data_IF_555549154293
#
_entry.id   IF_555549154293
#
_cell.length_a   1.000
_cell.length_b   1.000
_cell.length_c   1.000
_cell.angle_alpha   90.00
_cell.angle_beta   90.00
_cell.angle_gamma   90.00
#
_symmetry.space_group_name_H-M   'P 1'
#
loop_
_entity.id
_entity.type
_entity.pdbx_description
1 polymer ?
#
# COMPACT_ATOMS: atom_id res chain seq x y z
N UNK A 1 20.42 25.19 11.80
CA UNK A 1 19.77 24.31 12.25
C UNK A 1 20.47 23.79 13.08
N UNK A 2 20.57 22.99 14.22
CA UNK A 2 21.35 21.74 15.19
C UNK A 2 20.64 20.70 14.83
N UNK A 3 21.31 20.09 13.71
CA UNK A 3 20.95 18.59 13.40
C UNK A 3 21.33 17.84 14.54
N UNK A 4 19.67 17.43 15.09
CA UNK A 4 19.38 16.97 16.47
C UNK A 4 19.78 15.03 15.88
N UNK A 5 20.78 14.55 16.46
CA UNK A 5 21.24 12.52 16.14
C UNK A 5 20.58 12.08 16.46
N UNK A 6 20.47 10.95 15.09
CA UNK A 6 18.91 10.34 14.85
C UNK A 6 18.27 9.34 15.47
N UNK A 7 19.12 9.05 17.05
CA UNK A 7 18.85 8.12 18.09
C UNK A 7 17.36 9.13 18.66
N UNK A 8 17.70 10.86 18.18
CA UNK A 8 16.11 11.17 18.79
C UNK A 8 15.32 11.53 18.44
N UNK A 9 14.93 11.00 17.15
CA UNK A 9 13.81 10.73 15.94
C UNK A 9 12.78 9.87 16.50
N UNK A 10 13.00 9.05 16.96
CA UNK A 10 12.40 7.96 17.18
C UNK A 10 11.09 7.96 18.67
N UNK A 11 10.80 7.37 18.54
CA UNK A 11 9.43 7.86 19.73
C UNK A 11 9.48 6.30 20.49
N UNK A 12 9.53 5.41 19.96
CA UNK A 12 9.54 3.86 20.31
C UNK A 12 11.03 2.95 19.24
N UNK A 13 11.87 2.78 19.98
CA UNK A 13 12.82 1.70 19.52
C UNK A 13 12.17 0.56 18.73
N UNK A 14 12.64 0.60 17.70
CA UNK A 14 12.61 -1.16 17.33
C UNK A 14 13.33 -2.13 17.93
N UNK A 15 12.77 -3.28 18.28
CA UNK A 15 12.79 -4.08 18.98
C UNK A 15 14.27 -4.86 18.39
N UNK A 16 15.30 -5.30 19.10
CA UNK A 16 16.15 -6.38 18.58
C UNK A 16 15.68 -7.96 18.47
N UNK A 17 15.86 -8.59 17.75
CA UNK A 17 15.23 -10.08 17.97
C UNK A 17 15.45 -10.90 19.22
N UNK A 18 16.56 -10.60 19.35
CA UNK A 18 16.90 -11.29 20.94
C UNK A 18 16.15 -10.97 22.27
N UNK A 19 15.23 -9.82 22.14
CA UNK A 19 14.77 -9.33 22.95
C UNK A 19 13.29 -9.52 23.20
N UNK A 20 12.43 -10.36 21.97
CA UNK A 20 11.59 -10.91 21.60
C UNK A 20 11.57 -12.27 22.31
N UNK A 21 10.30 -13.09 22.43
CA UNK A 21 9.98 -14.02 23.10
C UNK A 21 10.05 -15.10 21.40
N UNK A 22 10.35 -16.24 21.66
CA UNK A 22 10.38 -17.49 20.10
C UNK A 22 8.87 -16.77 19.45
N UNK A 23 8.06 -16.59 19.36
CA UNK A 23 7.18 -16.26 18.89
C UNK A 23 6.76 -15.09 18.35
N UNK A 24 7.19 -14.24 18.88
CA UNK A 24 7.58 -12.44 18.33
C UNK A 24 8.46 -12.30 17.80
N UNK A 25 9.58 -13.69 18.07
CA UNK A 25 10.64 -13.42 17.10
C UNK A 25 10.30 -14.01 15.83
N UNK A 26 9.68 -15.26 15.54
CA UNK A 26 8.99 -15.70 14.17
C UNK A 26 8.33 -14.29 13.91
N UNK A 27 7.36 -13.79 14.08
CA UNK A 27 6.68 -13.27 13.45
C UNK A 27 7.35 -11.79 12.68
N UNK A 28 8.53 -11.50 13.68
CA UNK A 28 9.28 -10.68 13.40
C UNK A 28 10.22 -11.18 11.90
N UNK A 29 10.62 -12.12 11.84
CA UNK A 29 11.36 -13.03 10.61
C UNK A 29 10.45 -12.94 9.59
N UNK A 30 9.08 -13.07 9.81
CA UNK A 30 8.02 -13.49 8.78
C UNK A 30 7.85 -12.60 8.23
N UNK A 31 7.32 -11.07 8.93
CA UNK A 31 7.65 -9.71 8.45
C UNK A 31 8.99 -9.52 7.41
N UNK A 32 10.12 -9.86 7.61
CA UNK A 32 11.39 -9.66 6.87
C UNK A 32 10.92 -10.36 5.39
N UNK A 33 10.65 -11.57 5.79
CA UNK A 33 10.79 -12.89 4.51
C UNK A 33 9.77 -12.50 3.38
N UNK A 34 8.69 -11.67 4.16
CA UNK A 34 7.34 -11.50 3.28
C UNK A 34 7.26 -9.70 2.21
N UNK A 35 8.71 -9.22 2.85
CA UNK A 35 9.10 -8.02 2.08
C UNK A 35 10.62 -8.60 1.53
N UNK A 36 10.65 -9.97 1.18
CA UNK A 36 12.21 -10.03 0.49
C UNK A 36 13.13 -10.49 1.37
N UNK A 37 13.29 -10.82 2.35
CA UNK A 37 14.30 -10.43 3.19
C UNK A 37 14.75 -9.13 3.90
N UNK A 38 14.08 -8.00 3.42
CA UNK A 38 14.29 -6.68 3.96
C UNK A 38 14.24 -6.58 5.20
N UNK A 39 15.64 -5.94 6.13
CA UNK A 39 14.48 -5.74 8.03
C UNK A 39 13.36 -4.99 7.44
N UNK A 40 12.79 -4.80 8.77
CA UNK A 40 11.75 -4.26 9.02
C UNK A 40 11.37 -3.18 9.88
N UNK A 41 11.80 -1.83 10.32
CA UNK A 41 11.58 -1.58 11.52
C UNK A 41 10.48 -1.53 11.99
N UNK A 42 9.21 -0.92 11.29
CA UNK A 42 7.73 -1.15 11.90
C UNK A 42 7.44 -2.45 12.34
N UNK A 43 7.76 -3.64 12.03
CA UNK A 43 7.24 -4.84 12.57
C UNK A 43 8.02 -5.02 14.18
N UNK A 44 9.17 -4.63 13.78
CA UNK A 44 9.55 -4.25 15.33
C UNK A 44 9.54 -3.31 16.06
N UNK A 45 8.90 -2.12 15.80
CA UNK A 45 8.69 -1.47 16.68
C UNK A 45 6.82 -1.95 17.29
N UNK A 46 5.89 -2.76 16.35
CA UNK A 46 4.98 -3.55 16.62
C UNK A 46 5.53 -4.53 17.51
N UNK A 47 6.15 -5.35 17.48
CA UNK A 47 6.74 -6.22 18.49
C UNK A 47 6.94 -5.80 20.41
N UNK A 48 6.72 -4.61 20.31
CA UNK A 48 6.50 -3.78 21.51
C UNK A 48 4.90 -4.28 22.40
N UNK A 49 4.15 -5.03 21.37
CA UNK A 49 3.07 -5.39 21.37
C UNK A 49 2.86 -7.14 20.79
N UNK A 50 3.44 -7.85 21.57
CA UNK A 50 3.31 -9.23 21.13
C UNK A 50 2.49 -9.52 20.23
N UNK A 51 1.47 -9.57 20.39
CA UNK A 51 -0.08 -9.79 19.86
C UNK A 51 -0.29 -9.45 18.77
N UNK A 52 -0.22 -7.85 18.42
CA UNK A 52 -0.01 -7.22 17.31
C UNK A 52 0.58 -8.17 16.25
N UNK A 53 2.02 -7.89 16.40
CA UNK A 53 3.07 -8.45 15.14
C UNK A 53 2.52 -9.85 14.93
N UNK A 54 2.25 -10.83 15.54
CA UNK A 54 1.89 -12.35 15.78
C UNK A 54 0.32 -12.59 14.40
N UNK A 55 -0.31 -11.66 14.42
CA UNK A 55 -1.38 -11.28 13.67
C UNK A 55 -1.65 -10.48 12.75
N UNK A 56 -1.04 -9.34 12.37
CA UNK A 56 -0.83 -8.63 12.03
C UNK A 56 -0.35 -8.47 10.41
N UNK A 57 1.05 -9.06 10.32
CA UNK A 57 1.95 -9.60 9.15
C UNK A 57 0.97 -10.21 8.56
N UNK A 58 0.59 -12.08 9.06
CA UNK A 58 -0.38 -12.03 7.88
C UNK A 58 -1.69 -11.73 7.49
N UNK A 59 -2.48 -10.97 8.37
CA UNK A 59 -3.61 -10.35 8.29
C UNK A 59 -3.40 -9.42 6.97
N UNK A 60 -2.46 -8.69 6.88
CA UNK A 60 -2.25 -7.31 6.43
C UNK A 60 -1.83 -7.71 4.73
N UNK A 61 -0.82 -9.18 4.74
CA UNK A 61 -0.53 -9.41 4.12
C UNK A 61 -1.80 -10.13 2.77
N UNK A 62 -2.37 -10.89 3.62
CA UNK A 62 -3.98 -11.54 2.99
C UNK A 62 -4.38 -10.57 1.98
N UNK A 63 -4.62 -9.39 1.98
CA UNK A 63 -5.37 -8.37 1.19
C UNK A 63 -4.11 -7.42 0.59
N UNK A 64 -3.24 -6.99 1.03
CA UNK A 64 -2.19 -6.08 0.64
C UNK A 64 -1.43 -6.88 -1.18
N UNK A 65 -0.93 -8.26 -0.65
CA UNK A 65 0.03 -8.93 -1.22
C UNK A 65 -0.58 -10.33 -2.16
N UNK A 66 -1.75 -10.89 -1.62
CA UNK A 66 -2.04 -11.89 -1.97
C UNK A 66 -2.53 -12.41 -3.49
N UNK A 67 -2.18 -12.98 -3.95
CA UNK A 67 -2.69 -13.67 -5.29
C UNK A 67 -3.91 -14.21 -5.69
N UNK A 68 -4.75 -14.22 -6.59
CA UNK A 68 -6.08 -15.10 -6.48
C UNK A 68 -5.76 -16.36 -6.05
N UNK A 69 -6.49 -16.26 -4.72
CA UNK A 69 -6.01 -17.54 -3.90
C UNK A 69 -7.70 -18.23 -3.51
N UNK A 70 -7.86 -19.75 -3.91
CA UNK A 70 -8.97 -20.03 -3.43
C UNK A 70 -8.99 -21.24 -2.58
N UNK A 71 -10.04 -21.49 -2.19
CA UNK A 71 -10.31 -22.27 -0.67
C UNK A 71 -11.40 -23.69 -1.32
N UNK A 72 -10.95 -24.68 -1.59
CA UNK A 72 -12.13 -25.26 -2.99
C UNK A 72 -12.61 -24.28 -3.99
N UNK A 73 -13.88 -24.21 -4.48
CA UNK A 73 -14.72 -23.63 -5.67
C UNK A 73 -14.14 -22.25 -4.81
N UNK A 74 -14.72 -21.24 -3.61
CA UNK A 74 -14.04 -20.39 -3.49
C UNK A 74 -13.15 -19.38 -3.53
N UNK A 75 -12.83 -18.38 -4.12
CA UNK A 75 -12.22 -17.00 -4.33
C UNK A 75 -12.13 -16.81 -3.15
N UNK A 76 -10.64 -16.16 -2.01
CA UNK A 76 -10.86 -15.86 -0.50
C UNK A 76 -9.74 -14.71 -0.52
N UNK A 77 -9.14 -14.62 -1.68
CA UNK A 77 -8.09 -13.23 -1.85
C UNK A 77 -7.67 -12.78 -3.25
N UNK A 78 -7.25 -11.73 -3.55
CA UNK A 78 -7.10 -11.52 -4.45
C UNK A 78 -7.75 -11.10 -6.09
N UNK A 79 -8.76 -9.94 -5.30
CA UNK A 79 -9.67 -9.47 -5.86
C UNK A 79 -9.49 -8.67 -6.70
N UNK A 80 -8.66 -7.78 -6.64
CA UNK A 80 -8.12 -6.67 -6.95
C UNK A 80 -6.53 -6.71 -7.89
N UNK A 81 -5.98 -6.52 -8.88
CA UNK A 81 -4.47 -6.81 -9.23
C UNK A 81 -3.41 -6.31 -8.28
N UNK A 82 -2.33 -6.21 -8.35
CA UNK A 82 -1.26 -6.30 -7.60
C UNK A 82 -0.82 -4.81 -7.85
N UNK A 83 -1.15 -4.15 -8.79
CA UNK A 83 -0.43 -2.76 -9.28
C UNK A 83 -1.85 -1.74 -8.63
N UNK A 84 -2.72 -2.08 -8.90
CA UNK A 84 -4.18 -1.54 -8.37
C UNK A 84 -3.71 -1.40 -7.26
N UNK A 85 -3.74 -2.20 -6.13
CA UNK A 85 -3.31 -2.44 -4.92
C UNK A 85 -2.44 -1.19 -4.41
N UNK A 86 -0.97 -1.56 -5.25
CA UNK A 86 0.22 -0.65 -4.92
C UNK A 86 -0.20 1.05 -5.50
N UNK A 87 -0.72 1.64 -6.16
CA UNK A 87 -1.37 2.65 -6.34
C UNK A 87 -2.30 3.22 -5.11
N UNK A 88 -3.25 2.46 -5.28
CA UNK A 88 -4.11 2.71 -3.61
C UNK A 88 -2.88 2.82 -2.37
N UNK A 89 -2.70 1.91 -2.26
CA UNK A 89 -1.53 1.75 -1.11
C UNK A 89 -0.38 3.59 -1.12
N UNK A 90 0.23 3.64 -2.21
CA UNK A 90 0.93 4.51 -2.42
C UNK A 90 0.25 6.13 -2.58
N UNK A 91 -0.98 5.80 -3.03
CA UNK A 91 -1.75 7.36 -2.64
C UNK A 91 -2.10 7.43 -1.42
N UNK A 92 -2.60 6.72 -0.81
CA UNK A 92 -3.52 7.00 0.67
C UNK A 92 -1.70 7.39 1.43
N UNK A 93 -1.15 6.82 0.98
CA UNK A 93 0.80 7.01 1.89
C UNK A 93 0.77 8.36 1.73
N UNK A 94 0.82 8.88 0.67
CA UNK A 94 1.05 10.32 -0.06
C UNK A 94 0.22 11.26 0.91
N UNK A 95 -1.42 11.34 0.74
CA UNK A 95 -2.45 11.97 1.03
C UNK A 95 -2.15 12.07 3.08
N UNK A 96 -1.74 10.83 3.43
CA UNK A 96 -1.62 10.84 4.88
C UNK A 96 -0.08 11.68 5.32
N UNK A 97 1.32 12.00 4.42
CA UNK A 97 2.26 12.49 4.75
C UNK A 97 3.08 11.55 5.14
N UNK A 98 2.69 10.23 5.31
CA UNK A 98 3.53 8.85 6.22
C UNK A 98 4.83 8.94 5.46
N UNK A 99 5.93 9.54 6.23
CA UNK A 99 7.65 9.30 5.90
C UNK A 99 7.68 7.72 5.47
N UNK A 100 7.36 6.99 6.66
CA UNK A 100 7.68 5.73 6.51
C UNK A 100 7.04 4.78 5.11
N UNK A 101 5.50 5.18 5.28
CA UNK A 101 4.63 4.31 3.84
C UNK A 101 5.27 5.11 2.71
N UNK A 102 5.74 6.49 2.56
CA UNK A 102 6.03 7.07 1.24
C UNK A 102 7.64 6.53 0.59
N UNK A 103 8.14 6.27 1.91
CA UNK A 103 9.65 5.93 1.06
C UNK A 103 9.65 4.27 0.71
N UNK A 104 8.84 3.58 1.63
CA UNK A 104 8.50 1.99 1.47
C UNK A 104 8.06 1.71 0.16
N UNK A 105 6.91 2.34 0.01
CA UNK A 105 5.67 2.10 -0.68
C UNK A 105 6.40 2.83 -2.38
N UNK A 106 6.68 3.68 -2.29
CA UNK A 106 8.14 4.14 -3.65
C UNK A 106 8.26 3.21 -3.95
N UNK A 107 9.64 2.31 -2.87
CA UNK A 107 10.39 1.76 -3.88
C UNK A 107 9.64 0.42 -4.42
N UNK A 108 8.65 0.06 -3.61
CA UNK A 108 7.84 -1.61 -3.74
C UNK A 108 7.01 -1.12 -4.89
N UNK A 109 6.60 -0.35 -5.05
CA UNK A 109 5.94 0.45 -6.23
C UNK A 109 6.73 0.34 -7.38
N UNK A 110 8.01 1.41 -7.45
CA UNK A 110 9.13 1.01 -8.45
C UNK A 110 9.21 -0.26 -8.92
N UNK A 111 9.74 -1.61 -7.85
CA UNK A 111 10.24 -2.10 -7.99
C UNK A 111 9.35 -3.37 -9.00
N UNK A 112 7.89 -3.11 -8.18
CA UNK A 112 6.68 -3.88 -8.45
C UNK A 112 6.54 -3.77 -10.11
N UNK A 113 6.61 -2.38 -10.92
CA UNK A 113 6.59 -2.12 -12.22
C UNK A 113 7.74 -2.25 -13.03
N UNK A 114 8.85 -2.36 -12.65
CA UNK A 114 10.46 -2.55 -13.23
C UNK A 114 10.20 -4.25 -13.26
N UNK A 115 10.04 -4.82 -12.24
CA UNK A 115 10.18 -6.67 -11.84
C UNK A 115 9.01 -6.47 -13.35
N UNK A 116 7.89 -6.77 -13.67
CA UNK A 116 7.23 -6.90 -14.72
C UNK A 116 7.23 -6.11 -15.96
N UNK A 117 8.33 -5.51 -16.30
CA UNK A 117 8.81 -5.28 -17.53
C UNK A 117 8.07 -3.36 -17.87
N UNK A 118 7.62 -3.09 -16.99
CA UNK A 118 6.40 -1.99 -16.98
C UNK A 118 7.30 -0.57 -16.38
N UNK A 119 8.30 -0.63 -16.43
CA UNK A 119 9.05 0.85 -15.67
C UNK A 119 8.42 1.79 -16.23
N UNK A 120 8.91 2.29 -17.38
CA UNK A 120 8.12 3.18 -17.94
C UNK A 120 6.83 4.14 -17.67
N UNK A 121 5.50 3.08 -17.92
CA UNK A 121 4.48 3.33 -17.15
C UNK A 121 4.41 3.26 -15.76
N UNK A 122 4.72 2.80 -14.62
CA UNK A 122 4.81 3.00 -13.57
C UNK A 122 6.26 4.40 -13.03
N UNK A 123 6.78 4.63 -13.75
CA UNK A 123 7.27 6.14 -13.59
C UNK A 123 6.50 6.96 -13.49
N UNK A 124 5.71 7.33 -14.60
CA UNK A 124 4.93 8.00 -14.99
C UNK A 124 3.51 8.06 -13.67
N UNK A 125 2.93 6.69 -13.58
CA UNK A 125 1.94 6.98 -12.54
C UNK A 125 2.35 7.04 -10.95
N UNK A 126 3.16 6.70 -10.50
CA UNK A 126 4.34 6.79 -9.35
C UNK A 126 4.36 8.20 -8.95
N UNK A 127 5.34 9.20 -10.22
CA UNK A 127 5.13 10.30 -10.06
C UNK A 127 3.99 11.05 -9.57
N UNK A 128 3.45 11.01 -10.78
CA UNK A 128 2.00 12.21 -10.76
C UNK A 128 1.03 11.49 -9.09
N UNK A 129 0.98 10.40 -8.91
CA UNK A 129 0.15 10.02 -8.07
C UNK A 129 -0.40 10.71 -7.35
N UNK A 130 0.07 11.50 -6.40
CA UNK A 130 -0.47 12.38 -5.27
C UNK A 130 -1.28 13.76 -5.97
N UNK A 131 -1.64 13.87 -7.58
CA UNK A 131 -2.15 14.73 -8.35
C UNK A 131 -2.65 14.13 -9.27
N UNK A 132 -2.86 13.58 -9.26
CA UNK A 132 -3.24 11.67 -10.51
C UNK A 132 -4.17 12.90 -11.41
N UNK A 133 -5.38 13.17 -10.87
CA UNK A 133 -6.47 14.02 -11.47
C UNK A 133 -6.05 14.70 -12.47
N UNK A 134 -4.63 15.95 -12.11
CA UNK A 134 -4.41 16.24 -12.99
C UNK A 134 -3.73 16.03 -14.22
N UNK A 135 -3.39 14.50 -14.33
CA UNK A 135 -2.56 14.21 -15.33
C UNK A 135 -3.68 12.63 -15.64
N UNK A 136 -4.72 12.74 -15.91
CA UNK A 136 -5.95 11.83 -16.62
C UNK A 136 -5.40 11.07 -17.60
N UNK A 137 -4.21 11.45 -18.56
CA UNK A 137 -3.88 10.22 -19.58
C UNK A 137 -2.85 9.75 -19.28
N UNK A 138 -2.46 9.52 -17.81
CA UNK A 138 -1.49 8.89 -17.53
C UNK A 138 -1.98 7.25 -16.90
N UNK A 139 -3.07 7.89 -16.32
CA UNK A 139 -4.07 6.49 -15.56
C UNK A 139 -5.13 5.83 -16.57
N UNK A 140 -5.79 4.99 -16.81
CA UNK A 140 -6.95 4.35 -16.80
C UNK A 140 -8.28 4.73 -16.57
N UNK A 141 -9.16 4.64 -16.80
CA UNK A 141 -10.04 5.01 -16.08
C UNK A 141 -10.86 4.26 -14.80
N UNK A 142 -10.48 3.39 -14.75
CA UNK A 142 -10.40 2.21 -13.36
C UNK A 142 -9.68 2.82 -12.36
N UNK A 143 -8.62 3.39 -12.63
CA UNK A 143 -7.27 3.41 -11.78
C UNK A 143 -7.45 5.27 -11.47
N UNK A 144 -8.17 6.02 -12.42
CA UNK A 144 -8.45 7.24 -11.82
C UNK A 144 -10.08 7.25 -11.48
N UNK A 145 -11.03 6.64 -11.10
CA UNK A 145 -12.32 6.35 -10.27
C UNK A 145 -12.29 6.03 -9.16
N UNK A 146 -10.85 4.81 -9.11
CA UNK A 146 -10.26 4.29 -7.52
C UNK A 146 -9.75 5.09 -6.96
N UNK A 147 -8.93 5.62 -7.46
CA UNK A 147 -8.10 6.96 -7.08
C UNK A 147 -8.51 8.01 -6.16
N UNK A 148 -10.04 8.49 -6.58
CA UNK A 148 -10.84 9.54 -6.47
C UNK A 148 -11.09 8.91 -5.25
N UNK A 149 -12.04 7.50 -5.82
CA UNK A 149 -12.27 7.41 -4.61
C UNK A 149 -11.65 6.69 -2.96
N UNK A 150 -10.10 7.05 -3.52
CA UNK A 150 -9.28 6.50 -2.03
C UNK A 150 -9.19 7.60 -1.49
N UNK A 151 -9.13 8.68 -1.83
CA UNK A 151 -8.43 10.13 -1.64
C UNK A 151 -10.07 10.66 -0.66
N UNK A 152 -11.27 10.50 -1.28
CA UNK A 152 -12.63 10.37 -0.61
C UNK A 152 -12.80 9.89 0.96
N UNK A 153 -11.79 8.27 0.72
CA UNK A 153 -11.93 7.40 2.17
C UNK A 153 -10.88 7.88 2.71
N UNK A 154 -9.78 7.80 2.54
CA UNK A 154 -8.82 8.36 3.50
C UNK A 154 -8.94 9.59 3.72
N UNK A 155 -8.95 10.57 3.05
CA UNK A 155 -9.51 12.12 3.80
C UNK A 155 -10.94 12.01 5.05
N UNK A 156 -12.07 11.76 4.32
CA UNK A 156 -13.25 12.04 4.38
C UNK A 156 -14.62 10.99 4.13
N UNK A 157 -14.15 10.00 4.92
CA UNK A 157 -15.45 8.71 4.66
C UNK A 157 -16.75 8.61 4.45
N UNK A 158 -17.17 9.90 5.47
CA UNK A 158 -18.43 9.96 5.86
C UNK A 158 -19.10 10.89 4.57
N UNK A 159 -18.06 11.43 3.41
CA UNK A 159 -18.31 12.13 2.30
C UNK A 159 -18.71 11.11 1.08
N UNK A 160 -18.68 9.83 1.19
CA UNK A 160 -18.98 8.75 -0.17
C UNK A 160 -20.18 8.68 -0.38
N UNK A 161 -20.96 8.37 -1.42
CA UNK A 161 -21.98 9.03 -1.93
C UNK A 161 -22.48 7.09 -2.69
N UNK A 162 -23.31 6.96 -2.85
CA UNK A 162 -23.85 5.49 -3.61
C UNK A 162 -23.32 5.92 -5.15
N UNK A 163 -23.11 7.08 -5.90
CA UNK A 163 -22.79 7.85 -7.11
C UNK A 163 -21.56 6.82 -7.04
N UNK A 164 -20.38 7.14 -5.90
CA UNK A 164 -19.08 6.56 -5.71
C UNK A 164 -18.78 5.27 -5.82
N UNK A 165 -19.80 4.38 -5.64
CA UNK A 165 -20.21 3.23 -5.98
C UNK A 165 -21.00 2.28 -6.77
N UNK A 166 -21.66 3.09 -7.55
CA UNK A 166 -22.07 3.25 -9.06
C UNK A 166 -20.76 3.05 -9.95
N UNK A 167 -19.71 4.25 -9.43
CA UNK A 167 -18.91 4.36 -10.86
C UNK A 167 -17.97 3.39 -10.25
N UNK A 168 -17.27 3.27 -8.92
CA UNK A 168 -16.76 1.58 -8.95
C UNK A 168 -17.18 0.45 -9.89
N UNK A 169 -18.71 0.41 -9.47
CA UNK A 169 -18.92 -1.14 -10.01
C UNK A 169 -18.77 -1.09 -11.16
N UNK A 170 -19.23 0.12 -12.25
CA UNK A 170 -19.09 -0.05 -13.60
C UNK A 170 -17.45 0.06 -14.41
N UNK A 171 -16.44 0.62 -13.39
CA UNK A 171 -15.30 0.00 -13.94
C UNK A 171 -14.39 -0.79 -13.75
N UNK A 172 -14.73 -1.33 -12.54
CA UNK A 172 -14.14 -2.63 -12.17
C UNK A 172 -15.59 -3.71 -13.14
N UNK A 173 -16.51 -3.71 -12.88
CA UNK A 173 -16.59 -4.57 -14.03
C UNK A 173 -16.43 -4.68 -15.46
N UNK A 174 -16.51 -3.67 -16.27
CA UNK A 174 -15.94 -3.43 -17.45
C UNK A 174 -14.59 -3.63 -17.63
N UNK A 175 -13.59 -3.45 -16.81
CA UNK A 175 -12.16 -4.24 -16.48
C UNK A 175 -12.42 -5.79 -16.49
N UNK A 176 -13.16 -6.10 -15.19
CA UNK A 176 -13.33 -7.82 -15.49
C UNK A 176 -13.95 -8.47 -16.39
N UNK A 177 -15.05 -7.72 -17.49
CA UNK A 177 -14.87 -8.60 -18.92
C UNK A 177 -14.48 -8.23 -19.79
N UNK A 178 -12.91 -7.95 -19.55
CA UNK A 178 -11.94 -8.17 -20.42
C UNK A 178 -11.01 -9.06 -20.08
N UNK A 179 -11.40 -9.75 -18.71
CA UNK A 179 -10.41 -10.89 -18.66
C UNK A 179 -10.81 -12.33 -18.97
N UNK A 180 -10.40 -12.67 -19.95
CA UNK A 180 -11.37 -14.48 -19.93
C UNK A 180 -11.21 -15.43 -18.89
N UNK A 181 -10.73 -15.30 -18.21
CA UNK A 181 -10.42 -15.99 -16.53
C UNK A 181 -12.13 -15.58 -15.37
N UNK A 182 -12.59 -14.77 -16.37
CA UNK A 182 -13.52 -14.24 -15.52
C UNK A 182 -14.88 -14.40 -16.46
N UNK A 183 -14.76 -14.27 -17.88
CA UNK A 183 -15.90 -14.81 -18.67
C UNK A 183 -16.84 -15.82 -18.22
N UNK A 184 -16.76 -16.41 -16.99
CA UNK A 184 -17.57 -17.74 -17.09
C UNK A 184 -18.39 -17.28 -15.82
N UNK A 185 -18.24 -16.51 -15.42
CA UNK A 185 -18.72 -16.09 -14.61
C UNK A 185 -20.13 -15.74 -14.82
N UNK A 186 -21.31 -15.87 -14.40
CA UNK A 186 -22.42 -15.65 -14.73
C UNK A 186 -22.87 -13.92 -13.94
N UNK A 187 -23.71 -13.43 -14.32
CA UNK A 187 -24.15 -12.08 -14.06
C UNK A 187 -24.16 -11.46 -12.31
N UNK A 188 -25.21 -12.65 -11.93
CA UNK A 188 -24.56 -12.54 -10.32
C UNK A 188 -23.56 -12.63 -9.62
N UNK A 189 -22.42 -13.62 -10.15
CA UNK A 189 -21.31 -14.24 -9.77
C UNK A 189 -20.44 -12.78 -10.10
N UNK A 190 -20.75 -12.58 -11.32
CA UNK A 190 -20.21 -10.80 -11.57
C UNK A 190 -19.92 -9.80 -10.54
N UNK A 191 -21.60 -9.77 -10.34
CA UNK A 191 -21.83 -8.25 -9.43
C UNK A 191 -20.70 -8.37 -8.13
N UNK A 192 -21.22 -10.19 -7.41
CA UNK A 192 -20.47 -10.28 -6.44
C UNK A 192 -18.95 -10.16 -6.28
N UNK A 193 -18.14 -10.46 -6.93
CA UNK A 193 -16.97 -10.61 -7.56
C UNK A 193 -16.38 -8.87 -7.78
N UNK A 194 -17.28 -8.16 -8.23
CA UNK A 194 -17.28 -6.80 -8.02
C UNK A 194 -17.65 -6.09 -6.79
N UNK A 195 -18.65 -6.98 -6.00
CA UNK A 195 -18.66 -6.15 -4.87
C UNK A 195 -17.57 -6.53 -4.10
N UNK A 196 -17.29 -7.63 -4.05
CA UNK A 196 -15.32 -7.95 -3.03
C UNK A 196 -14.52 -7.51 -3.30
N UNK A 197 -14.22 -6.79 -4.85
CA UNK A 197 -13.18 -5.77 -5.20
C UNK A 197 -13.43 -4.51 -4.52
N UNK A 198 -14.84 -4.31 -4.14
CA UNK A 198 -14.80 -2.74 -3.51
C UNK A 198 -14.40 -2.66 -1.86
N UNK A 199 -14.91 -3.89 -1.15
CA UNK A 199 -14.56 -4.40 -0.26
C UNK A 199 -13.15 -4.40 0.41
N UNK A 200 -12.49 -5.07 -0.75
CA UNK A 200 -11.01 -5.04 -0.44
C UNK A 200 -10.10 -4.18 -0.88
N UNK A 201 -10.51 -2.96 -1.28
CA UNK A 201 -10.16 -1.77 -1.68
C UNK A 201 -10.52 -0.82 -0.43
N UNK A 202 -12.07 -1.10 -0.01
CA UNK A 202 -11.87 -0.22 1.25
C UNK A 202 -11.33 -0.35 2.56
N UNK A 203 -10.96 -1.70 2.73
CA UNK A 203 -10.63 -2.36 3.93
C UNK A 203 -8.76 -1.80 3.16
N UNK A 204 -8.00 -2.14 2.51
CA UNK A 204 -7.14 -1.77 2.15
C UNK A 204 -6.71 -0.26 2.48
N UNK A 205 -7.68 0.82 1.79
CA UNK A 205 -7.26 2.24 2.36
C UNK A 205 -7.60 2.47 3.43
N UNK A 206 -8.60 1.83 4.37
CA UNK A 206 -8.97 2.53 5.46
C UNK A 206 -7.60 1.68 7.03
N UNK A 207 -6.97 0.20 6.50
CA UNK A 207 -5.75 -0.32 7.10
C UNK A 207 -4.69 0.58 6.92
N UNK A 208 -4.50 0.89 5.50
CA UNK A 208 -2.96 1.88 5.24
C UNK A 208 -3.56 3.43 6.05
N UNK A 209 -4.59 3.37 6.01
CA UNK A 209 -4.93 4.90 6.97
C UNK A 209 -4.32 5.08 8.33
N UNK A 210 -4.60 3.38 9.33
CA UNK A 210 -4.67 3.10 10.62
C UNK A 210 -2.68 3.11 10.63
N UNK A 211 -2.38 2.22 9.39
CA UNK A 211 -1.11 2.16 9.40
C UNK A 211 0.23 3.40 9.53
N UNK A 212 -0.61 4.50 8.70
CA UNK A 212 0.14 5.93 8.56
C UNK A 212 0.33 6.55 9.78
N UNK A 213 -0.60 6.78 10.35
CA UNK A 213 -0.68 7.02 11.24
C UNK A 213 -0.36 6.95 12.44
N UNK A 214 -0.17 5.61 12.50
CA UNK A 214 0.51 4.78 13.45
C UNK A 214 2.56 4.98 13.49
N UNK A 215 3.05 4.70 12.26
CA UNK A 215 4.21 5.15 11.85
C UNK A 215 4.12 6.19 12.19
N UNK A 216 3.65 7.45 11.67
CA UNK A 216 4.01 9.20 12.03
C UNK A 216 3.71 9.17 13.18
N UNK A 217 2.86 9.04 13.97
CA UNK A 217 2.88 8.99 15.51
C UNK A 217 3.94 8.54 16.09
N UNK A 218 4.10 7.33 16.17
CA UNK A 218 5.56 6.82 16.77
C UNK A 218 6.78 7.15 15.94
N UNK A 219 6.66 7.68 14.65
CA UNK A 219 8.40 8.20 14.12
C UNK A 219 8.72 7.17 13.74
N UNK A 220 8.29 6.08 13.14
CA UNK A 220 9.15 4.43 12.86
C UNK A 220 9.75 5.00 11.85
N UNK A 221 11.57 4.76 11.90
CA UNK A 221 12.56 5.05 11.36
C UNK A 221 12.34 3.78 10.54
N UNK A 222 13.28 4.25 9.65
CA UNK A 222 13.71 4.05 8.10
C UNK A 222 15.11 3.06 8.54
N UNK A 223 15.32 1.73 7.81
CA UNK A 223 16.41 0.84 8.43
C UNK A 223 17.53 1.56 7.66
N UNK A 224 18.69 0.82 8.71
CA UNK A 224 20.15 1.59 8.75
C UNK A 224 20.58 1.72 6.80
N UNK A 225 20.32 0.47 6.09
CA UNK A 225 20.37 0.34 4.94
C UNK A 225 19.67 0.77 3.96
N UNK A 226 18.43 1.41 4.34
CA UNK A 226 17.05 1.33 3.50
C UNK A 226 17.68 3.03 2.45
N UNK A 227 18.08 3.57 2.81
CA UNK A 227 18.38 5.37 2.21
C UNK A 227 19.15 4.83 1.13
N UNK A 228 20.33 3.77 0.74
CA UNK A 228 21.06 3.63 -0.10
C UNK A 228 20.17 2.78 -1.30
N UNK A 229 19.48 1.80 -0.80
CA UNK A 229 18.42 1.19 -1.81
C UNK A 229 17.14 2.10 -2.42
N UNK A 230 16.79 2.83 -1.36
CA UNK A 230 16.05 3.49 -1.83
C UNK A 230 16.29 4.71 -2.89
N UNK A 231 17.40 5.24 -3.19
CA UNK A 231 18.35 5.90 -3.65
C UNK A 231 19.05 5.33 -4.94
N UNK A 232 19.05 3.93 -5.02
CA UNK A 232 19.38 3.06 -5.95
C UNK A 232 18.08 2.78 -6.99
N UNK A 233 16.96 2.29 -6.37
CA UNK A 233 15.67 1.77 -7.07
C UNK A 233 14.59 2.50 -7.02
N UNK A 234 14.92 3.67 -6.49
CA UNK A 234 13.66 4.77 -6.81
C UNK A 234 14.13 6.25 -7.22
N UNK A 235 13.38 6.59 -8.87
CA UNK A 235 14.11 7.50 -9.99
C UNK A 235 13.58 9.08 -9.02
N UNK A 236 14.84 10.10 -9.32
CA UNK A 236 15.44 10.86 -8.70
C UNK A 236 14.46 12.34 -8.46
N UNK A 237 13.12 12.33 -9.30
CA UNK A 237 11.85 13.22 -9.66
C UNK A 237 11.33 12.88 -8.56
N UNK A 238 10.95 11.25 -8.39
CA UNK A 238 9.75 10.87 -7.11
C UNK A 238 10.47 10.97 -5.92
N UNK A 239 11.69 10.98 -6.21
CA UNK A 239 12.23 11.27 -4.23
C UNK A 239 12.23 12.68 -4.05
N UNK A 240 12.39 13.70 -5.02
CA UNK A 240 12.20 15.35 -5.01
C UNK A 240 11.03 14.97 -4.59
N UNK A 241 9.70 14.95 -5.26
CA UNK A 241 8.38 15.27 -5.14
C UNK A 241 8.26 14.55 -3.92
N UNK A 242 8.53 13.57 -3.31
CA UNK A 242 8.18 12.50 -2.01
C UNK A 242 8.66 13.63 -0.76
N UNK A 243 10.24 14.49 -0.94
CA UNK A 243 10.59 15.12 0.02
C UNK A 243 9.99 16.29 0.02
N UNK A 244 9.22 17.22 -1.10
CA UNK A 244 8.34 18.14 -1.21
C UNK A 244 7.05 18.03 -0.20
N UNK A 245 6.15 17.20 -0.45
CA UNK A 245 4.75 16.42 0.09
C UNK A 245 5.31 16.10 1.92
N UNK A 246 6.64 15.50 2.15
CA UNK A 246 6.97 15.21 3.62
C UNK A 246 7.39 16.62 4.32
N UNK A 247 7.95 17.55 3.68
CA UNK A 247 8.27 18.93 4.33
C UNK A 247 7.05 19.87 4.19
N UNK A 248 5.82 19.56 3.91
CA UNK A 248 4.66 19.98 3.96
C UNK A 248 4.57 21.07 2.27
N UNK A 249 5.44 21.10 2.11
CA UNK A 249 5.57 22.61 0.84
C UNK A 249 5.01 22.21 -0.49
N UNK A 250 3.36 21.69 -0.05
CA UNK A 250 3.01 21.29 -1.47
C UNK A 250 1.24 21.50 -1.51
#
# INVERSE_FOLDING_TARGET
MTELPQEHRTRIRPLHIDEADTKTAAAIKTGELTRGGFPNNFVKVMAHCPRFVQLEIEYANSFMFDPVTFFGGLQTAGFNDRFLKELVISRTSLLNRSHYSVTHQSLVGTALFNDAGRGAEGHQKLLHLHEHENHPQVYTEREQVVLDYTAKVSRDAHTVTDQDFADLREVLEAHNRMDPRLNKLNDSAMTRHVDSQIVELTWLIGHICLLNRWFTVLQVPDEADFVTLYEQVVPADIRVRNARILAGSV
#
